data_IF_223424519135
#
_entry.id   IF_223424519135
#
_cell.length_a   1.000
_cell.length_b   1.000
_cell.length_c   1.000
_cell.angle_alpha   90.00
_cell.angle_beta   90.00
_cell.angle_gamma   90.00
#
_symmetry.space_group_name_H-M   'P 1'
#
loop_
_entity.id
_entity.type
_entity.pdbx_description
1 polymer ?
#
# COMPACT_ATOMS: atom_id res chain seq x y z
N UNK A 1 -22.55 -26.41 16.87
CA UNK A 1 -21.72 -26.20 16.40
C UNK A 1 -20.92 -25.16 15.76
N UNK A 2 -20.15 -24.39 16.16
CA UNK A 2 -19.71 -23.31 15.66
C UNK A 2 -18.22 -23.61 14.99
N UNK A 3 -17.93 -22.98 13.85
CA UNK A 3 -17.10 -23.11 12.79
C UNK A 3 -16.33 -21.91 12.62
N UNK A 4 -14.95 -21.64 12.59
CA UNK A 4 -14.39 -20.24 12.29
C UNK A 4 -14.17 -20.19 10.85
N UNK A 5 -14.31 -19.15 10.37
CA UNK A 5 -14.03 -19.14 8.99
C UNK A 5 -13.10 -17.46 8.93
N UNK A 6 -11.42 -17.82 8.13
CA UNK A 6 -10.67 -17.33 7.89
C UNK A 6 -11.04 -16.43 6.81
N UNK A 7 -10.06 -15.61 6.30
CA UNK A 7 -10.39 -14.25 6.08
C UNK A 7 -10.97 -14.45 4.23
N UNK A 8 -12.06 -14.19 3.67
CA UNK A 8 -12.53 -15.63 2.85
C UNK A 8 -11.63 -14.62 1.27
N UNK A 9 -11.09 -13.55 1.73
CA UNK A 9 -10.90 -13.02 0.10
C UNK A 9 -9.23 -12.75 0.11
N UNK A 10 -8.76 -13.38 1.14
CA UNK A 10 -6.96 -12.99 1.29
C UNK A 10 -6.40 -14.35 0.80
N UNK A 11 -5.45 -13.93 -0.43
CA UNK A 11 -4.76 -14.93 -0.46
C UNK A 11 -3.18 -14.62 -0.27
N UNK A 12 -2.41 -15.41 0.03
CA UNK A 12 -0.74 -15.47 0.65
C UNK A 12 -0.19 -16.10 -1.56
N UNK A 13 1.03 -15.01 -2.10
CA UNK A 13 1.16 -15.25 -2.89
C UNK A 13 2.59 -16.40 -3.08
N UNK A 14 3.16 -16.62 -3.68
CA UNK A 14 4.60 -17.58 -3.89
C UNK A 14 5.63 -16.62 -2.74
N UNK A 15 5.59 -15.70 -2.59
CA UNK A 15 6.71 -14.84 -1.72
C UNK A 15 5.91 -14.44 -0.03
N UNK A 16 4.89 -15.05 0.08
CA UNK A 16 4.33 -15.46 1.38
C UNK A 16 3.41 -13.48 1.49
N UNK A 17 3.41 -12.80 0.38
CA UNK A 17 2.99 -11.71 0.49
C UNK A 17 0.95 -11.57 0.25
N UNK A 18 0.47 -10.54 1.71
CA UNK A 18 -0.95 -11.11 1.47
C UNK A 18 -1.10 -9.87 0.24
N UNK A 19 -2.52 -10.58 -0.43
CA UNK A 19 -3.14 -10.17 -1.22
C UNK A 19 -4.66 -10.28 -1.87
N UNK A 20 -4.97 -9.70 -2.69
CA UNK A 20 -6.72 -10.00 -2.17
C UNK A 20 -7.31 -10.51 -3.28
N UNK A 21 -7.18 -11.76 -3.32
CA UNK A 21 -8.05 -13.18 -3.75
C UNK A 21 -8.31 -12.43 -5.55
N UNK A 22 -8.18 -12.98 -6.58
CA UNK A 22 -8.98 -12.68 -7.70
C UNK A 22 -8.17 -11.00 -8.25
N UNK A 23 -7.10 -10.97 -7.67
CA UNK A 23 -6.65 -9.24 -7.96
C UNK A 23 -5.16 -9.65 -7.86
N UNK A 24 -4.79 -8.84 -8.34
CA UNK A 24 -3.24 -7.81 -7.72
C UNK A 24 -2.63 -7.19 -6.84
N UNK A 25 -3.77 -6.64 -5.98
CA UNK A 25 -3.62 -5.70 -5.12
C UNK A 25 -3.40 -6.24 -3.40
N UNK A 26 -2.12 -5.82 -3.06
CA UNK A 26 -1.64 -6.00 -1.87
C UNK A 26 -2.66 -5.71 -0.87
N UNK A 27 -2.63 -5.68 0.17
CA UNK A 27 -3.20 -6.08 1.16
C UNK A 27 -2.93 -4.39 1.96
N UNK A 28 -1.22 -4.39 2.00
CA UNK A 28 -0.39 -3.06 2.47
C UNK A 28 -0.77 -2.20 1.09
N UNK A 29 -0.94 -2.12 0.20
CA UNK A 29 -1.11 -1.22 -0.68
C UNK A 29 -1.93 -0.65 -0.43
N UNK A 30 -3.92 -1.25 -0.08
CA UNK A 30 -4.85 -0.68 0.54
C UNK A 30 -5.03 -0.16 1.16
N UNK A 31 -3.98 -0.41 2.01
CA UNK A 31 -4.18 0.33 3.78
C UNK A 31 -3.68 1.42 3.49
N UNK A 32 -1.96 1.40 2.49
CA UNK A 32 -1.72 2.49 2.76
C UNK A 32 -2.23 3.56 2.39
N UNK A 33 -2.94 3.30 1.08
CA UNK A 33 -3.62 4.29 0.58
C UNK A 33 -4.61 4.71 1.66
N UNK A 34 -5.59 3.69 2.21
CA UNK A 34 -6.51 4.36 2.93
C UNK A 34 -6.08 5.04 4.51
N UNK A 35 -4.64 5.33 4.21
CA UNK A 35 -4.04 5.86 5.51
C UNK A 35 -3.88 6.96 5.31
N UNK A 36 -3.14 7.20 4.02
CA UNK A 36 -2.90 8.36 3.08
C UNK A 36 -3.91 9.52 2.64
N UNK A 37 -4.83 8.85 2.76
CA UNK A 37 -6.30 9.43 2.17
C UNK A 37 -7.35 10.27 3.42
N UNK A 38 -7.36 8.86 4.24
CA UNK A 38 -8.09 8.90 5.28
C UNK A 38 -9.50 8.47 4.45
N UNK A 39 -9.54 7.38 3.84
CA UNK A 39 -10.89 7.17 3.26
C UNK A 39 -11.27 5.67 3.90
N UNK A 40 -12.70 5.99 3.66
CA UNK A 40 -13.96 4.69 4.41
C UNK A 40 -13.19 3.45 3.19
N UNK A 41 -14.38 2.50 3.77
CA UNK A 41 -14.17 1.07 3.09
C UNK A 41 -15.10 1.04 1.94
N UNK A 42 -15.96 2.79 1.89
CA UNK A 42 -17.02 2.66 0.67
C UNK A 42 -16.40 3.86 -0.16
N UNK A 43 -15.32 4.78 0.13
CA UNK A 43 -14.82 5.61 -0.61
C UNK A 43 -13.86 4.65 -1.16
N UNK A 44 -12.84 3.28 -0.45
CA UNK A 44 -11.82 2.53 -1.44
C UNK A 44 -12.74 1.87 -2.69
N UNK A 45 -13.98 1.55 -2.15
CA UNK A 45 -14.85 0.74 -3.41
C UNK A 45 -15.11 1.51 -4.45
N UNK A 46 -15.21 2.80 -4.12
CA UNK A 46 -15.15 4.14 -5.51
C UNK A 46 -14.24 4.20 -5.54
N UNK A 47 -13.08 3.98 -5.08
CA UNK A 47 -11.69 4.37 -5.87
C UNK A 47 -11.36 3.09 -6.72
N UNK A 48 -11.55 2.29 -5.92
CA UNK A 48 -11.49 0.76 -6.52
C UNK A 48 -12.34 -0.11 -6.96
N UNK A 49 -13.31 -0.30 -8.21
CA UNK A 49 -14.44 -0.71 -8.55
C UNK A 49 -14.51 -1.90 -8.60
N UNK A 50 -13.28 -2.18 -9.30
CA UNK A 50 -13.25 -3.86 -9.26
C UNK A 50 -13.28 -4.60 -8.03
N UNK A 51 -12.32 -3.92 -6.87
CA UNK A 51 -12.80 -4.79 -5.47
C UNK A 51 -14.12 -4.57 -4.90
N UNK A 52 -14.76 -5.84 -4.58
CA UNK A 52 -15.87 -5.41 -3.40
C UNK A 52 -15.85 -5.00 -2.63
N UNK A 53 -16.49 -4.30 -1.44
CA UNK A 53 -17.06 -4.38 -0.12
C UNK A 53 -16.56 -5.32 0.73
N UNK A 54 -17.14 -6.66 0.37
CA UNK A 54 -15.94 -8.31 1.51
C UNK A 54 -14.70 -8.14 1.14
N UNK A 55 -14.03 -7.93 0.21
CA UNK A 55 -13.13 -8.11 -0.25
C UNK A 55 -11.95 -6.73 0.56
N UNK A 56 -12.64 -5.14 0.15
CA UNK A 56 -12.03 -4.67 1.49
C UNK A 56 -11.85 -4.84 2.74
N UNK A 57 -13.12 -4.86 3.20
CA UNK A 57 -13.36 -5.32 4.69
C UNK A 57 -12.74 -6.35 5.11
N UNK A 58 -12.42 -7.97 4.00
CA UNK A 58 -11.36 -8.90 4.54
C UNK A 58 -10.02 -8.12 4.73
N UNK A 59 -9.89 -7.49 3.58
CA UNK A 59 -8.10 -6.56 3.50
C UNK A 59 -7.80 -6.01 5.06
N UNK A 60 -8.88 -4.76 5.09
CA UNK A 60 -8.67 -4.34 6.77
C UNK A 60 -8.89 -4.86 7.45
N UNK A 61 -9.19 -6.27 7.66
CA UNK A 61 -9.16 -7.11 8.91
C UNK A 61 -8.24 -8.02 9.51
N UNK A 62 -7.55 -8.42 7.72
CA UNK A 62 -6.71 -9.09 8.21
C UNK A 62 -5.22 -8.20 8.31
N UNK A 63 -5.70 -6.85 7.82
CA UNK A 63 -4.09 -5.98 8.35
C UNK A 63 -4.23 -5.61 9.88
N UNK A 64 -5.75 -5.27 10.65
CA UNK A 64 -5.82 -4.85 12.42
C UNK A 64 -4.98 -6.44 12.54
N UNK A 65 -5.10 -7.71 12.34
CA UNK A 65 -4.93 -8.49 13.09
C UNK A 65 -3.15 -8.46 12.68
N UNK A 66 -2.52 -8.32 12.13
CA UNK A 66 -1.25 -8.73 11.17
C UNK A 66 -0.44 -7.37 11.65
N UNK A 67 -0.89 -6.40 11.99
CA UNK A 67 -0.11 -4.66 12.24
C UNK A 67 1.04 -5.00 12.24
N UNK A 68 1.60 -5.61 13.34
CA UNK A 68 2.91 -5.66 13.55
C UNK A 68 3.73 -5.90 12.59
N UNK A 69 3.20 -6.97 12.28
CA UNK A 69 4.51 -7.61 10.93
C UNK A 69 4.21 -7.39 9.94
N UNK A 70 3.04 -6.12 9.07
CA UNK A 70 2.89 -5.69 7.93
C UNK A 70 3.67 -4.65 7.97
N UNK A 71 3.73 -4.30 9.01
CA UNK A 71 4.28 -2.44 9.50
C UNK A 71 5.83 -2.82 9.54
N UNK A 72 6.11 -3.50 10.07
CA UNK A 72 7.44 -3.88 9.98
C UNK A 72 8.59 -4.18 8.65
N UNK A 73 7.38 -5.11 8.33
CA UNK A 73 7.78 -5.70 6.21
C UNK A 73 7.70 -4.89 5.66
N UNK A 74 7.15 -3.86 5.87
CA UNK A 74 7.12 -2.28 4.87
C UNK A 74 7.89 -1.43 4.90
N UNK A 75 8.65 -0.88 6.73
CA UNK A 75 9.95 -1.02 7.14
C UNK A 75 11.21 -1.47 6.26
N UNK A 76 11.17 -2.63 6.45
CA UNK A 76 12.35 -3.32 5.88
C UNK A 76 12.32 -3.53 4.34
N UNK A 77 10.81 -3.39 3.64
CA UNK A 77 11.29 -3.00 2.13
C UNK A 77 11.88 -2.04 1.96
N UNK A 78 11.31 -0.58 2.28
CA UNK A 78 11.89 0.93 2.19
C UNK A 78 13.09 0.98 2.99
N UNK A 79 13.96 0.30 3.94
CA UNK A 79 15.18 0.30 4.19
C UNK A 79 15.82 -0.22 2.72
N UNK A 80 15.61 -1.44 2.43
CA UNK A 80 16.19 -2.34 1.30
C UNK A 80 16.34 -1.52 0.14
N UNK A 81 14.89 -0.77 -0.68
CA UNK A 81 14.97 0.14 -1.85
C UNK A 81 16.25 1.16 -1.64
N UNK A 82 16.03 2.20 -0.49
CA UNK A 82 17.16 3.03 -0.20
C UNK A 82 18.34 2.91 -0.10
N UNK A 83 18.63 1.63 0.30
CA UNK A 83 20.05 0.92 0.50
C UNK A 83 20.40 0.77 -0.84
N UNK A 84 19.11 0.11 -1.71
CA UNK A 84 19.40 -0.05 -3.63
C UNK A 84 19.89 1.29 -4.19
N UNK A 85 19.10 2.08 -3.81
CA UNK A 85 19.66 3.43 -4.34
C UNK A 85 20.74 4.10 -4.73
N UNK A 86 21.31 4.14 -3.04
CA UNK A 86 22.56 4.24 -2.85
C UNK A 86 23.89 3.74 -3.60
N UNK A 87 23.30 2.44 -3.96
CA UNK A 87 24.47 1.56 -4.48
C UNK A 87 24.16 1.50 -6.11
N UNK A 88 23.26 2.25 -6.69
CA UNK A 88 22.81 2.13 -8.00
C UNK A 88 23.66 3.32 -8.73
N UNK A 89 24.48 3.02 -9.61
CA UNK A 89 25.40 3.85 -10.30
C UNK A 89 24.41 4.43 -11.24
N UNK A 90 24.08 5.64 -11.48
CA UNK A 90 22.94 6.22 -12.68
C UNK A 90 23.17 5.57 -14.09
N UNK A 91 22.67 4.60 -14.45
CA UNK A 91 23.00 4.24 -16.11
C UNK A 91 22.81 5.68 -16.95
N UNK A 92 23.54 5.17 -17.92
CA UNK A 92 23.61 5.95 -19.55
C UNK A 92 22.13 6.22 -19.81
N UNK A 93 21.27 5.68 -19.67
CA UNK A 93 19.85 6.12 -20.25
C UNK A 93 19.35 7.34 -18.73
N UNK A 94 19.30 6.95 -17.54
CA UNK A 94 19.09 8.04 -17.04
C UNK A 94 20.03 9.79 -16.95
N UNK A 95 20.86 9.34 -17.43
CA UNK A 95 21.76 10.41 -17.98
C UNK A 95 21.11 10.97 -19.26
N UNK A 96 20.77 10.34 -20.57
CA UNK A 96 19.83 10.15 -21.18
C UNK A 96 18.06 11.07 -21.55
N UNK A 97 17.60 10.90 -20.47
CA UNK A 97 16.81 10.92 -20.03
C UNK A 97 16.69 12.37 -18.81
N UNK A 98 17.98 12.62 -18.46
CA UNK A 98 18.08 13.67 -17.68
C UNK A 98 18.27 15.29 -18.62
N UNK A 99 19.01 14.66 -19.81
CA UNK A 99 18.92 15.57 -20.94
C UNK A 99 18.23 15.83 -21.08
N UNK A 100 16.97 14.71 -21.47
CA UNK A 100 15.96 15.62 -22.64
C UNK A 100 14.77 15.93 -21.26
N UNK A 101 15.25 16.24 -20.55
CA UNK A 101 13.88 16.69 -19.16
C UNK A 101 12.62 16.09 -18.77
N UNK A 102 12.83 14.64 -18.84
CA UNK A 102 12.24 13.69 -18.61
C UNK A 102 12.64 12.77 -16.89
N UNK A 103 13.16 13.72 -15.69
CA UNK A 103 13.41 13.25 -15.16
C UNK A 103 12.33 12.90 -14.14
N UNK A 104 11.67 11.34 -13.87
CA UNK A 104 11.00 11.26 -12.78
C UNK A 104 11.62 11.91 -11.30
N UNK A 105 11.08 13.11 -11.53
CA UNK A 105 11.12 13.41 -10.08
C UNK A 105 10.52 12.68 -9.31
N UNK A 106 10.36 12.82 -8.24
CA UNK A 106 9.46 12.58 -7.15
C UNK A 106 8.72 14.26 -7.24
N UNK A 107 7.45 13.58 -7.77
CA UNK A 107 6.42 14.55 -7.99
C UNK A 107 4.78 13.36 -8.16
N UNK A 108 4.57 13.36 -6.83
CA UNK A 108 3.02 12.55 -7.07
C UNK A 108 2.33 12.92 -8.35
N UNK A 109 2.50 12.10 -8.98
CA UNK A 109 1.89 11.75 -10.46
C UNK A 109 1.01 10.32 -10.78
N UNK A 110 0.23 10.32 -9.80
CA UNK A 110 -0.95 9.58 -9.95
C UNK A 110 -2.13 10.61 -10.90
N UNK A 111 -2.73 9.81 -11.99
CA UNK A 111 -3.98 11.14 -12.21
C UNK A 111 -4.93 11.55 -11.31
N UNK A 112 -4.51 13.06 -10.73
CA UNK A 112 -5.34 13.34 -9.92
C UNK A 112 -6.34 13.92 -10.81
N UNK A 113 -8.23 13.12 -10.25
CA UNK A 113 -8.80 13.83 -10.55
C UNK A 113 -9.20 14.70 -9.15
N UNK A 114 -9.26 16.10 -9.01
CA UNK A 114 -9.49 17.30 -8.65
C UNK A 114 -9.65 17.05 -7.01
N UNK A 115 -9.14 16.91 -5.89
CA UNK A 115 -9.65 17.15 -4.28
C UNK A 115 -8.22 17.42 -3.66
N UNK A 116 -7.85 18.65 -3.85
CA UNK A 116 -6.63 19.18 -2.76
C UNK A 116 -6.59 18.06 -1.22
N UNK A 117 -5.74 17.05 -0.89
CA UNK A 117 -4.77 17.40 0.34
C UNK A 117 -3.64 16.66 0.27
N UNK A 118 -2.68 17.45 0.63
CA UNK A 118 -1.28 17.12 0.64
C UNK A 118 -0.88 15.77 1.45
N UNK A 119 0.25 15.04 1.70
CA UNK A 119 0.14 13.94 2.56
C UNK A 119 0.49 14.71 3.64
N UNK A 120 -0.67 14.17 4.77
CA UNK A 120 -0.18 14.46 5.80
C UNK A 120 0.94 13.42 6.32
N UNK A 121 2.58 13.97 6.94
CA UNK A 121 3.45 13.32 7.26
C UNK A 121 2.96 11.82 8.20
N UNK A 122 3.67 10.63 7.76
CA UNK A 122 3.79 9.71 8.35
C UNK A 122 3.90 9.76 10.21
N UNK A 123 3.09 10.65 10.50
CA UNK A 123 3.10 10.90 12.49
C UNK A 123 1.99 10.12 12.87
N UNK A 124 2.82 8.59 13.21
CA UNK A 124 2.14 8.16 14.58
C UNK A 124 0.40 7.98 14.31
N UNK A 125 0.06 6.99 13.71
CA UNK A 125 -0.86 6.20 13.94
C UNK A 125 -1.15 6.07 15.32
N UNK A 126 -2.73 6.79 15.87
CA UNK A 126 -3.08 6.69 17.38
C UNK A 126 -3.06 5.14 17.32
N UNK A 127 -2.63 4.79 17.97
CA UNK A 127 -1.80 3.40 18.91
C UNK A 127 -3.14 3.44 19.93
N UNK A 128 -4.32 2.60 19.55
CA UNK A 128 -5.21 1.82 20.07
C UNK A 128 -4.66 1.14 21.24
N UNK A 129 -4.56 1.18 22.65
CA UNK A 129 -3.86 0.06 23.60
C UNK A 129 -4.62 -0.94 23.26
N UNK A 130 -3.71 -2.00 22.65
CA UNK A 130 -4.57 -3.33 22.35
C UNK A 130 -4.26 -4.03 23.86
N UNK A 131 -5.78 -4.21 24.47
CA UNK A 131 -5.65 -4.71 25.86
C UNK A 131 -5.58 -6.27 25.70
#
# INVERSE_FOLDING_TARGET
MAVETRYQHIVLDDNLVPTIGGTTMKVVELVVEQAAYGWSAEELHFQHPYLTLGQIYSALAYYWDHKGDLDQDVERRLARVEQLQRQAKPTSLHGRLRGRGLTWGSRSGCCFIRGSARPKSYHKWPTTPQR
#
